data_IF_752483594292
#
_entry.id   IF_752483594292
#
_cell.length_a   1.000
_cell.length_b   1.000
_cell.length_c   1.000
_cell.angle_alpha   90.00
_cell.angle_beta   90.00
_cell.angle_gamma   90.00
#
_symmetry.space_group_name_H-M   'P 1'
#
loop_
_entity.id
_entity.type
_entity.pdbx_description
1 polymer ?
#
# COMPACT_ATOMS: atom_id res chain seq x y z
N UNK A 1 30.84 -6.67 -3.78
CA UNK A 1 30.29 -7.50 -4.88
C UNK A 1 31.18 -8.13 -6.22
N UNK A 2 32.50 -7.09 -6.05
CA UNK A 2 33.85 -6.90 -6.99
C UNK A 2 34.60 -8.48 -6.54
N UNK A 3 34.62 -8.99 -5.26
CA UNK A 3 35.60 -10.15 -5.06
C UNK A 3 35.46 -11.57 -5.40
N UNK A 4 34.47 -11.90 -5.81
CA UNK A 4 33.47 -13.34 -5.90
C UNK A 4 33.90 -13.37 -7.60
N UNK A 5 33.82 -11.99 -8.51
CA UNK A 5 34.15 -11.97 -9.85
C UNK A 5 35.17 -12.09 -10.04
N UNK A 6 36.65 -11.46 -9.23
CA UNK A 6 38.16 -11.75 -9.48
C UNK A 6 37.94 -12.83 -9.47
N UNK A 7 37.65 -13.78 -7.89
CA UNK A 7 38.19 -15.27 -7.96
C UNK A 7 37.91 -15.79 -8.58
N UNK A 8 36.61 -15.80 -9.42
CA UNK A 8 36.16 -16.77 -10.73
C UNK A 8 37.09 -16.44 -11.84
N UNK A 9 37.11 -15.41 -12.04
CA UNK A 9 37.72 -14.66 -13.06
C UNK A 9 39.54 -15.46 -12.83
N UNK A 10 39.85 -15.34 -12.24
CA UNK A 10 41.23 -15.40 -12.04
C UNK A 10 41.36 -17.34 -11.91
N UNK A 11 40.71 -18.06 -11.56
CA UNK A 11 40.48 -19.61 -11.42
C UNK A 11 40.22 -19.90 -13.08
N UNK A 12 39.58 -19.42 -14.08
CA UNK A 12 39.08 -19.33 -15.20
C UNK A 12 40.16 -18.85 -16.06
N UNK A 13 41.05 -17.94 -15.69
CA UNK A 13 41.52 -17.59 -17.04
C UNK A 13 42.88 -18.41 -17.75
N UNK A 14 43.04 -18.60 -18.83
CA UNK A 14 43.50 -19.24 -19.87
C UNK A 14 44.79 -18.74 -20.43
N UNK A 15 44.84 -17.18 -20.29
CA UNK A 15 46.41 -16.93 -20.37
C UNK A 15 46.74 -15.93 -19.72
N UNK A 16 47.76 -15.67 -19.27
CA UNK A 16 48.57 -14.95 -17.95
C UNK A 16 48.32 -13.27 -18.01
N UNK A 17 48.01 -13.07 -19.26
CA UNK A 17 46.99 -11.82 -19.49
C UNK A 17 45.66 -11.45 -19.28
N UNK A 18 44.84 -12.24 -19.53
CA UNK A 18 43.50 -12.51 -18.62
C UNK A 18 43.98 -12.64 -17.39
N UNK A 19 44.56 -13.43 -16.99
CA UNK A 19 44.61 -13.61 -15.38
C UNK A 19 45.29 -11.89 -14.71
N UNK A 20 45.69 -11.39 -15.24
CA UNK A 20 46.03 -9.92 -14.88
C UNK A 20 45.23 -8.97 -14.97
N UNK A 21 44.53 -9.54 -15.69
CA UNK A 21 43.07 -7.97 -15.89
C UNK A 21 42.35 -7.51 -14.45
N UNK A 22 42.43 -6.60 -14.16
CA UNK A 22 42.07 -6.21 -12.62
C UNK A 22 40.88 -5.23 -12.81
N UNK A 23 40.53 -4.68 -13.87
CA UNK A 23 39.42 -4.00 -14.53
C UNK A 23 38.24 -4.66 -14.91
N UNK A 24 37.27 -5.33 -14.57
CA UNK A 24 36.37 -6.12 -14.85
C UNK A 24 35.27 -5.48 -15.68
N UNK A 25 34.82 -4.33 -15.03
CA UNK A 25 33.93 -3.44 -14.93
C UNK A 25 33.44 -3.24 -16.87
N UNK A 26 34.78 -2.72 -17.75
CA UNK A 26 34.36 -2.35 -19.02
C UNK A 26 34.35 -3.62 -20.23
N UNK A 27 35.00 -4.47 -20.54
CA UNK A 27 34.63 -5.88 -20.94
C UNK A 27 33.73 -6.49 -21.24
N UNK A 28 32.74 -6.72 -19.94
CA UNK A 28 31.71 -7.52 -19.66
C UNK A 28 30.52 -7.71 -21.05
N UNK A 29 30.08 -6.01 -21.57
CA UNK A 29 28.90 -6.21 -21.92
C UNK A 29 29.29 -6.49 -23.86
N UNK A 30 30.61 -5.66 -24.51
CA UNK A 30 30.68 -5.89 -25.35
C UNK A 30 30.93 -7.67 -25.67
N UNK A 31 31.26 -8.56 -24.98
CA UNK A 31 31.45 -10.29 -24.78
C UNK A 31 30.08 -10.28 -25.00
N UNK A 32 29.34 -9.95 -24.47
CA UNK A 32 27.05 -10.86 -23.84
C UNK A 32 27.16 -10.92 -25.10
N UNK A 33 27.02 -9.62 -26.01
CA UNK A 33 26.31 -9.85 -27.14
C UNK A 33 27.43 -10.81 -28.55
N UNK A 34 28.44 -10.48 -28.67
CA UNK A 34 29.11 -11.95 -29.17
C UNK A 34 28.99 -13.01 -28.82
N UNK A 35 28.93 -13.73 -27.66
CA UNK A 35 29.03 -14.81 -27.04
C UNK A 35 27.37 -15.52 -27.29
N UNK A 36 26.10 -14.80 -27.08
CA UNK A 36 25.29 -14.94 -27.21
C UNK A 36 24.52 -15.83 -28.46
N UNK A 37 25.46 -15.66 -28.82
CA UNK A 37 25.11 -16.65 -31.00
C UNK A 37 25.96 -17.75 -30.77
N UNK A 38 27.42 -17.42 -29.97
CA UNK A 38 28.15 -18.72 -29.96
C UNK A 38 28.48 -19.75 -29.10
N UNK A 39 27.66 -19.48 -28.00
CA UNK A 39 27.07 -20.33 -27.13
C UNK A 39 26.34 -21.52 -27.45
N UNK A 40 25.61 -21.21 -28.25
CA UNK A 40 24.70 -22.65 -28.71
C UNK A 40 25.28 -23.88 -29.79
N UNK A 41 26.29 -23.45 -30.63
CA UNK A 41 27.28 -23.68 -31.49
C UNK A 41 28.05 -24.34 -30.75
N UNK A 42 28.79 -23.89 -29.61
CA UNK A 42 29.74 -24.23 -29.03
C UNK A 42 29.41 -25.79 -27.70
N UNK A 43 28.58 -25.37 -27.39
CA UNK A 43 27.06 -26.24 -26.69
C UNK A 43 27.39 -27.65 -27.67
N UNK A 44 27.58 -27.62 -29.00
CA UNK A 44 27.38 -28.88 -29.60
C UNK A 44 28.63 -29.51 -29.77
N UNK A 45 29.84 -28.97 -29.48
CA UNK A 45 31.47 -29.24 -29.11
C UNK A 45 31.50 -30.64 -27.80
N UNK A 46 32.13 -31.22 -27.97
CA UNK A 46 32.07 -32.59 -27.24
C UNK A 46 32.87 -32.41 -26.09
N UNK A 47 34.22 -31.07 -25.82
CA UNK A 47 34.17 -30.48 -24.68
C UNK A 47 33.32 -29.10 -24.07
N UNK A 48 31.99 -29.30 -23.68
CA UNK A 48 31.52 -28.47 -23.30
C UNK A 48 31.34 -28.10 -21.94
N UNK A 49 32.39 -28.72 -21.35
CA UNK A 49 32.81 -28.32 -19.65
C UNK A 49 33.36 -26.92 -19.69
N UNK A 50 34.29 -26.12 -20.35
CA UNK A 50 34.69 -25.20 -19.81
C UNK A 50 33.53 -23.81 -20.50
N UNK A 51 32.95 -24.02 -21.69
CA UNK A 51 31.99 -23.47 -22.25
C UNK A 51 30.76 -23.21 -21.26
N UNK A 52 30.37 -24.11 -21.10
CA UNK A 52 29.36 -24.20 -19.51
C UNK A 52 29.73 -23.61 -18.11
N UNK A 53 31.38 -23.82 -17.88
CA UNK A 53 31.54 -22.32 -17.10
C UNK A 53 31.79 -21.13 -16.87
N UNK A 54 32.16 -20.88 -18.14
CA UNK A 54 32.19 -19.54 -18.55
C UNK A 54 30.55 -19.05 -18.86
N UNK A 55 29.74 -19.83 -18.83
CA UNK A 55 28.06 -19.00 -19.43
C UNK A 55 28.23 -18.65 -18.11
N UNK A 56 27.89 -19.85 -16.88
CA UNK A 56 27.62 -20.09 -15.45
C UNK A 56 28.17 -18.76 -14.18
N UNK A 57 29.79 -18.17 -15.04
CA UNK A 57 30.12 -17.11 -14.86
C UNK A 57 29.77 -15.88 -14.84
N UNK A 58 29.36 -15.70 -16.25
CA UNK A 58 28.84 -14.25 -16.32
C UNK A 58 27.27 -14.46 -15.90
N UNK A 59 26.65 -15.36 -15.76
CA UNK A 59 25.04 -15.35 -15.66
C UNK A 59 24.89 -15.40 -14.07
N UNK A 60 25.83 -15.25 -13.25
CA UNK A 60 26.12 -15.25 -11.61
C UNK A 60 26.89 -13.66 -11.41
N UNK A 61 28.16 -13.73 -12.21
CA UNK A 61 28.76 -12.11 -11.91
C UNK A 61 28.36 -10.89 -12.35
N UNK A 62 27.65 -10.80 -13.27
CA UNK A 62 27.26 -9.40 -14.04
C UNK A 62 26.62 -8.43 -13.32
N UNK A 63 27.11 -7.43 -12.95
CA UNK A 63 26.73 -6.37 -12.31
C UNK A 63 25.80 -5.60 -12.79
N UNK A 64 24.25 -5.11 -12.59
CA UNK A 64 22.95 -4.10 -13.58
C UNK A 64 24.03 -2.93 -13.86
N UNK A 65 24.81 -2.64 -14.27
CA UNK A 65 24.86 -1.01 -14.64
C UNK A 65 24.38 -0.37 -16.12
N UNK A 66 24.48 -0.96 -16.94
CA UNK A 66 23.45 -0.51 -17.75
C UNK A 66 22.05 -1.23 -18.75
N UNK A 67 22.00 -2.56 -18.62
CA UNK A 67 21.37 -3.35 -19.44
C UNK A 67 20.75 -4.71 -17.99
N UNK A 68 19.62 -4.52 -17.83
CA UNK A 68 18.99 -5.82 -17.27
C UNK A 68 19.49 -6.79 -17.34
N UNK A 69 20.23 -7.41 -16.11
CA UNK A 69 20.53 -9.11 -15.79
C UNK A 69 18.95 -9.86 -15.41
N UNK A 70 18.21 -9.09 -15.61
CA UNK A 70 17.02 -9.78 -15.49
C UNK A 70 16.09 -9.75 -16.78
N UNK A 71 16.75 -9.91 -18.02
CA UNK A 71 16.50 -10.77 -19.01
C UNK A 71 17.43 -11.83 -19.20
N UNK A 72 16.94 -13.12 -17.82
CA UNK A 72 16.95 -13.52 -16.59
C UNK A 72 18.24 -15.09 -16.96
N UNK A 73 19.13 -14.90 -16.03
CA UNK A 73 19.95 -16.84 -16.54
C UNK A 73 18.58 -17.62 -16.30
N UNK A 74 17.15 -17.57 -16.33
CA UNK A 74 16.34 -18.27 -16.19
C UNK A 74 15.32 -18.04 -17.61
N UNK A 75 16.24 -16.75 -18.35
CA UNK A 75 15.28 -16.91 -19.80
C UNK A 75 16.39 -17.69 -20.72
N UNK A 76 17.24 -17.51 -20.14
CA UNK A 76 18.85 -18.64 -20.70
C UNK A 76 18.39 -19.88 -20.49
N UNK A 77 18.03 -20.42 -19.50
CA UNK A 77 16.91 -21.96 -18.98
C UNK A 77 16.04 -22.00 -19.97
N UNK A 78 15.17 -20.97 -20.11
CA UNK A 78 14.21 -21.04 -21.37
C UNK A 78 14.96 -21.34 -22.44
N UNK A 79 15.94 -20.90 -22.86
CA UNK A 79 16.07 -20.68 -24.48
C UNK A 79 16.73 -22.40 -24.24
N UNK A 80 17.66 -22.96 -23.41
CA UNK A 80 18.13 -24.12 -23.68
C UNK A 80 17.21 -25.83 -23.54
N UNK A 81 15.90 -25.40 -22.49
CA UNK A 81 14.80 -25.96 -22.18
C UNK A 81 13.72 -26.15 -23.75
N UNK A 82 13.61 -24.74 -24.50
CA UNK A 82 12.55 -24.71 -25.52
C UNK A 82 13.51 -25.03 -26.99
N UNK A 83 15.09 -25.28 -27.15
CA UNK A 83 15.22 -25.72 -28.02
C UNK A 83 15.62 -26.74 -28.53
N UNK A 84 14.73 -27.18 -29.68
CA UNK A 84 14.81 -27.92 -30.23
C UNK A 84 16.27 -29.20 -31.44
N UNK A 85 17.45 -28.57 -30.82
CA UNK A 85 18.49 -28.61 -31.54
C UNK A 85 19.54 -29.37 -30.42
N UNK A 86 18.98 -29.44 -29.55
CA UNK A 86 19.99 -30.10 -28.09
C UNK A 86 19.40 -31.00 -27.58
N UNK A 87 19.97 -32.36 -27.48
CA UNK A 87 19.88 -33.70 -27.08
C UNK A 87 19.21 -33.30 -25.49
N UNK A 88 18.93 -34.45 -24.82
CA UNK A 88 17.50 -34.10 -23.68
C UNK A 88 19.21 -34.61 -22.82
N UNK A 89 20.25 -35.23 -22.75
CA UNK A 89 21.31 -35.45 -21.85
C UNK A 89 22.14 -34.12 -21.64
N UNK A 90 22.37 -33.45 -22.61
CA UNK A 90 23.11 -32.15 -22.76
C UNK A 90 22.15 -31.36 -21.93
N UNK A 91 20.83 -30.83 -22.24
CA UNK A 91 19.77 -29.83 -21.16
C UNK A 91 20.18 -30.47 -19.64
N UNK A 92 19.91 -32.33 -19.36
CA UNK A 92 20.03 -32.20 -18.18
C UNK A 92 21.09 -31.80 -17.38
N UNK A 93 22.07 -32.31 -18.09
CA UNK A 93 23.64 -31.84 -17.84
C UNK A 93 23.59 -30.03 -17.41
N UNK A 94 22.99 -29.68 -17.73
CA UNK A 94 23.54 -27.97 -18.08
C UNK A 94 22.20 -27.53 -16.58
N UNK A 95 21.40 -28.44 -16.97
CA UNK A 95 19.64 -27.87 -15.56
C UNK A 95 20.75 -28.69 -14.16
N UNK A 96 21.33 -29.38 -13.82
CA UNK A 96 22.33 -30.29 -13.02
C UNK A 96 23.12 -29.57 -12.69
N UNK A 97 23.82 -28.78 -13.46
CA UNK A 97 25.02 -28.03 -12.99
C UNK A 97 24.71 -26.53 -12.94
N UNK A 98 23.59 -25.99 -13.09
CA UNK A 98 23.01 -24.16 -13.10
C UNK A 98 22.38 -24.67 -11.54
N UNK A 99 21.46 -25.95 -11.16
CA UNK A 99 21.21 -25.74 -9.96
C UNK A 99 22.19 -25.96 -8.69
N UNK A 100 23.35 -26.74 -9.17
CA UNK A 100 24.69 -26.93 -8.10
C UNK A 100 25.16 -25.49 -7.91
N UNK A 101 25.33 -24.87 -8.95
CA UNK A 101 26.27 -23.27 -8.99
C UNK A 101 24.89 -22.17 -8.34
N UNK A 102 23.71 -22.36 -8.69
CA UNK A 102 22.66 -21.88 -7.95
C UNK A 102 22.69 -22.08 -6.30
N UNK A 103 22.72 -23.30 -6.07
CA UNK A 103 22.44 -23.49 -4.47
C UNK A 103 23.58 -23.08 -3.87
N UNK A 104 25.12 -23.17 -4.31
CA UNK A 104 26.08 -22.64 -3.84
C UNK A 104 26.38 -21.08 -3.80
N UNK A 105 25.57 -20.58 -4.77
CA UNK A 105 25.85 -19.13 -4.99
C UNK A 105 24.50 -18.49 -3.82
N UNK A 106 23.70 -19.15 -3.34
CA UNK A 106 22.62 -18.74 -2.66
C UNK A 106 23.56 -19.00 -1.11
N UNK A 107 24.19 -19.55 -0.77
CA UNK A 107 24.55 -20.16 -0.02
C UNK A 107 25.81 -19.18 0.97
N UNK A 108 26.67 -19.07 -0.27
CA UNK A 108 28.27 -17.68 -0.17
C UNK A 108 26.82 -16.56 -0.21
N UNK A 109 26.01 -15.72 -0.82
CA UNK A 109 25.08 -14.85 -0.30
C UNK A 109 24.06 -14.59 1.12
N UNK A 110 24.13 -15.86 1.47
CA UNK A 110 23.72 -15.74 2.88
C UNK A 110 24.85 -15.58 3.67
N UNK A 111 25.83 -15.94 3.64
CA UNK A 111 26.86 -16.34 4.21
C UNK A 111 26.94 -14.58 4.25
N UNK A 112 27.28 -13.77 3.33
CA UNK A 112 27.95 -12.38 2.99
C UNK A 112 26.95 -11.77 3.30
N UNK A 113 25.81 -12.00 3.99
CA UNK A 113 24.65 -10.83 4.98
C UNK A 113 24.78 -11.49 5.95
N UNK A 114 24.87 -12.49 6.45
CA UNK A 114 25.09 -13.01 8.04
C UNK A 114 25.99 -12.31 8.42
N UNK A 115 27.35 -12.34 7.72
CA UNK A 115 28.36 -11.24 7.86
C UNK A 115 28.15 -9.98 8.26
N UNK A 116 28.04 -9.42 7.05
CA UNK A 116 27.24 -7.73 6.79
C UNK A 116 26.63 -8.01 7.82
N UNK A 117 25.42 -8.44 8.35
CA UNK A 117 24.61 -8.14 9.73
C UNK A 117 25.32 -7.92 10.86
N UNK A 118 26.19 -8.94 11.22
CA UNK A 118 27.14 -9.11 12.48
C UNK A 118 28.22 -8.39 12.41
N UNK A 119 28.41 -7.13 11.48
CA UNK A 119 29.46 -6.28 11.37
C UNK A 119 29.13 -4.81 11.09
N UNK A 120 27.78 -4.59 11.00
CA UNK A 120 26.69 -3.33 10.66
C UNK A 120 26.68 -2.92 12.57
N UNK A 121 26.86 -1.35 12.15
CA UNK A 121 26.03 -0.76 13.46
C UNK A 121 24.30 -0.36 13.53
N UNK A 122 24.07 -0.84 14.96
CA UNK A 122 22.91 -0.01 14.67
C UNK A 122 23.04 1.59 14.93
N UNK A 123 22.04 1.79 13.82
CA UNK A 123 22.36 3.76 14.06
C UNK A 123 20.81 3.94 14.38
N UNK A 124 19.70 3.06 15.05
CA UNK A 124 18.70 3.33 15.93
C UNK A 124 18.01 2.59 16.90
N UNK A 125 18.35 3.07 18.23
CA UNK A 125 17.63 1.78 19.33
C UNK A 125 16.53 2.68 19.81
N UNK A 126 15.47 3.67 19.58
CA UNK A 126 14.45 4.13 19.55
C UNK A 126 13.53 4.13 18.60
N UNK A 127 12.19 3.87 18.98
CA UNK A 127 10.90 4.26 18.11
C UNK A 127 10.32 5.55 17.62
N UNK A 128 9.52 5.69 16.70
CA UNK A 128 9.01 6.86 16.50
C UNK A 128 8.55 7.50 16.98
N UNK A 129 8.13 7.03 18.64
CA UNK A 129 7.94 8.25 19.81
C UNK A 129 8.81 8.00 21.03
N UNK A 130 10.19 7.81 20.86
CA UNK A 130 11.46 7.88 21.51
C UNK A 130 11.26 7.01 22.59
N UNK A 131 10.15 5.91 22.18
CA UNK A 131 11.06 4.34 23.39
C UNK A 131 12.05 3.53 23.04
N UNK A 132 12.77 3.07 23.59
CA UNK A 132 13.77 2.42 23.67
C UNK A 132 13.74 0.66 23.13
N UNK A 133 13.68 0.63 21.75
CA UNK A 133 13.59 -0.58 21.19
C UNK A 133 14.66 -1.20 21.20
N UNK A 134 14.47 -2.92 21.52
CA UNK A 134 15.43 -3.76 21.29
C UNK A 134 15.30 -4.92 20.19
N UNK A 135 16.27 -5.45 19.05
CA UNK A 135 16.20 -6.48 18.55
C UNK A 135 15.66 -7.70 19.08
N UNK A 136 15.80 -8.20 20.32
CA UNK A 136 14.84 -9.28 20.94
C UNK A 136 14.00 -9.68 20.73
N UNK A 137 12.94 -8.11 20.88
CA UNK A 137 11.59 -8.12 20.71
C UNK A 137 10.60 -8.79 19.57
N UNK A 138 9.90 -9.62 19.85
CA UNK A 138 8.66 -10.34 18.90
C UNK A 138 7.86 -8.89 18.00
N UNK A 139 8.25 -8.27 18.56
CA UNK A 139 7.05 -6.90 17.73
C UNK A 139 8.20 -5.99 16.73
N UNK A 140 9.56 -6.37 16.72
CA UNK A 140 10.41 -5.50 15.92
C UNK A 140 11.65 -6.21 14.86
N UNK A 141 11.28 -5.42 13.99
CA UNK A 141 12.05 -6.28 12.47
C UNK A 141 13.07 -5.44 12.88
N UNK A 142 14.26 -5.41 12.14
CA UNK A 142 15.58 -5.09 11.86
C UNK A 142 15.71 -4.99 10.00
N UNK A 143 15.87 -3.73 9.91
CA UNK A 143 16.61 -3.44 8.53
C UNK A 143 17.59 -3.17 8.28
N UNK A 144 18.66 -3.81 7.13
CA UNK A 144 19.77 -2.94 7.03
C UNK A 144 19.43 -2.01 5.50
N UNK A 145 20.20 -0.90 5.61
CA UNK A 145 20.17 0.16 4.28
C UNK A 145 20.98 0.97 4.93
N UNK A 146 22.06 1.00 3.66
CA UNK A 146 23.25 2.09 3.89
C UNK A 146 23.99 1.46 5.02
N UNK A 147 24.47 0.21 4.73
CA UNK A 147 25.05 -0.58 6.08
C UNK A 147 24.83 -0.08 7.33
N UNK A 148 23.86 0.61 7.85
CA UNK A 148 23.67 1.00 9.42
C UNK A 148 21.72 -0.34 9.55
N UNK A 149 21.81 -0.50 10.49
CA UNK A 149 20.70 -1.32 10.86
C UNK A 149 19.99 -0.23 11.38
N UNK A 150 18.76 -0.42 11.15
CA UNK A 150 17.46 0.43 11.37
C UNK A 150 16.25 -0.48 12.26
N UNK A 151 15.63 -0.43 13.36
CA UNK A 151 14.78 -1.07 13.97
C UNK A 151 13.40 -0.43 13.85
N UNK A 152 12.73 -1.00 13.23
CA UNK A 152 11.14 -0.89 13.45
C UNK A 152 9.94 -1.71 14.25
N UNK A 153 9.25 -0.80 14.74
CA UNK A 153 8.47 -1.54 15.90
C UNK A 153 7.20 -1.82 14.37
N UNK A 154 6.33 -2.94 14.45
CA UNK A 154 5.42 -3.15 13.56
C UNK A 154 4.25 -2.44 13.53
N UNK A 155 4.07 -1.94 14.67
CA UNK A 155 3.28 -0.09 14.47
C UNK A 155 4.03 0.77 13.82
N UNK A 156 5.35 1.20 13.58
CA UNK A 156 6.13 1.95 12.87
C UNK A 156 5.77 1.64 11.63
N UNK A 157 5.57 0.26 11.15
CA UNK A 157 5.91 -0.02 10.15
C UNK A 157 4.18 -0.01 9.10
N UNK A 158 3.23 -0.32 9.70
CA UNK A 158 1.95 -0.12 9.72
C UNK A 158 1.83 0.88 9.14
N UNK A 159 1.95 2.22 10.15
CA UNK A 159 1.69 3.15 10.06
C UNK A 159 2.87 4.29 8.90
N UNK A 160 3.50 3.56 8.68
CA UNK A 160 4.66 3.89 7.38
C UNK A 160 3.91 3.60 6.01
N UNK A 161 3.62 2.29 6.33
CA UNK A 161 3.21 1.88 4.92
C UNK A 161 1.60 2.20 4.67
N UNK A 162 0.69 2.20 5.67
CA UNK A 162 -0.20 2.72 5.40
C UNK A 162 -0.42 4.32 4.86
N UNK A 163 0.38 5.10 5.84
CA UNK A 163 0.56 6.52 5.14
C UNK A 163 0.68 6.56 3.78
N UNK A 164 2.31 5.52 3.32
CA UNK A 164 2.64 5.68 1.79
C UNK A 164 1.40 5.03 0.70
N UNK A 165 0.91 4.22 1.32
CA UNK A 165 -0.10 3.33 0.63
C UNK A 165 -1.57 3.85 -0.12
N UNK A 166 -1.77 4.78 1.64
CA UNK A 166 -3.27 5.87 1.16
C UNK A 166 -3.01 6.95 0.60
N UNK A 167 -1.68 7.18 -0.06
CA UNK A 167 -1.78 9.04 -0.56
C UNK A 167 -2.77 9.40 -1.34
N UNK A 168 -3.66 10.37 -1.37
CA UNK A 168 -4.21 10.25 -2.41
C UNK A 168 -4.91 12.26 -2.70
N UNK A 169 -3.73 12.55 -2.49
CA UNK A 169 -4.19 14.42 -3.29
C UNK A 169 -4.95 14.91 -3.88
N UNK A 170 -5.70 15.94 -3.37
CA UNK A 170 -7.19 16.16 -3.89
C UNK A 170 -7.99 14.73 -4.12
N UNK A 171 -7.72 13.71 -3.62
CA UNK A 171 -8.38 12.69 -3.41
C UNK A 171 -8.52 11.78 -5.02
N UNK A 172 -7.31 11.91 -5.31
CA UNK A 172 -6.63 10.88 -6.44
C UNK A 172 -5.73 10.25 -5.97
N UNK A 173 -6.08 9.16 -6.15
CA UNK A 173 -5.13 7.79 -5.97
C UNK A 173 -3.93 7.81 -5.98
N UNK A 174 -2.61 8.22 -5.68
CA UNK A 174 -1.23 8.24 -5.88
C UNK A 174 -0.15 7.77 -4.96
N UNK A 175 -0.26 6.72 -4.77
CA UNK A 175 0.31 5.75 -3.66
C UNK A 175 1.65 6.28 -3.99
N UNK A 176 2.41 6.14 -2.83
CA UNK A 176 3.69 6.89 -3.02
C UNK A 176 4.87 5.56 -2.63
N UNK A 177 5.80 5.24 -2.91
CA UNK A 177 7.04 4.46 -2.47
C UNK A 177 7.01 3.92 -1.20
N UNK A 178 7.11 3.02 -0.26
CA UNK A 178 6.97 2.80 0.96
C UNK A 178 8.55 3.20 1.61
N UNK A 179 9.33 4.54 2.47
CA UNK A 179 10.40 4.84 2.92
C UNK A 179 10.86 4.22 4.07
N UNK A 180 11.69 4.59 4.31
CA UNK A 180 12.81 4.67 5.57
C UNK A 180 12.62 5.86 6.30
N UNK A 181 12.14 6.56 7.24
CA UNK A 181 11.56 7.77 7.51
C UNK A 181 13.31 8.26 7.80
N UNK A 182 13.74 7.97 8.29
CA UNK A 182 15.51 8.27 8.76
C UNK A 182 16.53 8.61 7.99
N UNK A 183 16.16 8.05 6.52
CA UNK A 183 16.95 8.07 5.08
C UNK A 183 16.11 9.08 4.11
N UNK A 184 14.60 8.39 4.22
CA UNK A 184 14.22 8.71 3.24
C UNK A 184 14.58 8.18 1.91
N UNK A 185 14.68 7.13 2.33
CA UNK A 185 14.91 6.22 0.98
C UNK A 185 13.88 4.84 0.46
N UNK A 186 13.40 4.40 -0.14
CA UNK A 186 12.39 3.95 -0.61
C UNK A 186 13.14 2.17 -0.29
N UNK A 187 11.92 1.13 0.51
CA UNK A 187 12.23 -0.15 0.31
C UNK A 187 12.85 -0.72 -0.80
N UNK A 188 13.68 -1.75 -0.82
CA UNK A 188 13.92 -2.50 -1.90
C UNK A 188 12.73 -3.72 -1.50
N UNK A 189 12.10 -4.57 -3.37
CA UNK A 189 11.35 -5.62 -3.30
C UNK A 189 12.12 -6.73 -2.16
N UNK A 190 13.28 -6.60 -1.82
CA UNK A 190 13.82 -7.81 -0.56
C UNK A 190 13.27 -7.50 1.02
N UNK A 191 13.12 -6.20 1.03
CA UNK A 191 12.76 -5.91 2.21
C UNK A 191 11.23 -5.70 2.19
N UNK A 192 10.95 -5.38 1.62
CA UNK A 192 9.34 -5.59 1.08
C UNK A 192 8.54 -7.26 1.41
N UNK A 193 9.14 -8.19 0.98
CA UNK A 193 9.01 -9.31 1.54
C UNK A 193 8.96 -10.09 2.57
N UNK A 194 10.06 -9.10 2.94
CA UNK A 194 10.80 -9.37 4.71
C UNK A 194 9.74 -8.85 5.81
N UNK A 195 9.26 -7.83 5.01
CA UNK A 195 8.75 -7.05 5.92
C UNK A 195 6.87 -7.94 5.63
N UNK A 196 6.29 -7.90 4.82
CA UNK A 196 5.25 -8.72 4.46
C UNK A 196 4.97 -10.11 5.20
N UNK A 197 6.13 -10.70 4.96
CA UNK A 197 6.05 -11.84 5.74
C UNK A 197 6.71 -12.75 7.20
N UNK A 198 7.37 -11.07 7.49
CA UNK A 198 7.53 -10.82 9.15
C UNK A 198 6.18 -10.67 10.08
N UNK A 199 5.38 -9.81 9.45
CA UNK A 199 3.86 -9.26 9.71
C UNK A 199 2.58 -10.40 9.78
N UNK A 200 2.83 -11.26 8.62
CA UNK A 200 2.11 -12.33 8.33
C UNK A 200 2.28 -13.53 9.61
N UNK A 201 3.36 -13.58 10.02
CA UNK A 201 3.94 -14.95 10.91
C UNK A 201 3.37 -14.54 12.25
N UNK A 202 3.29 -13.06 12.72
CA UNK A 202 3.07 -13.00 14.12
C UNK A 202 1.45 -12.41 13.98
N UNK A 203 1.06 -11.96 15.10
CA UNK A 203 -0.10 -11.98 15.72
C UNK A 203 -0.84 -10.59 15.59
N UNK A 204 -0.13 -10.14 13.69
CA UNK A 204 -0.66 -8.33 13.78
C UNK A 204 -1.61 -8.48 12.87
N UNK A 205 -2.60 -7.81 12.89
CA UNK A 205 -3.69 -7.24 12.06
C UNK A 205 -2.93 -6.56 10.76
N UNK A 206 -2.81 -7.22 9.54
CA UNK A 206 -2.04 -7.21 8.31
C UNK A 206 -3.24 -5.53 7.64
N UNK A 207 -2.56 -4.47 7.18
CA UNK A 207 -2.99 -3.59 6.85
C UNK A 207 -3.65 -4.40 5.24
N UNK A 208 -4.73 -3.88 4.99
CA UNK A 208 -5.46 -4.24 3.38
C UNK A 208 -4.35 -3.61 2.99
N UNK A 209 -4.32 -2.27 2.47
CA UNK A 209 -3.14 -1.92 1.21
C UNK A 209 -2.36 -2.70 1.21
N UNK A 210 -1.57 -2.93 2.29
CA UNK A 210 -0.59 -3.76 2.14
C UNK A 210 -0.26 -5.16 1.81
N UNK A 211 -1.31 -5.71 2.13
CA UNK A 211 -1.61 -6.81 1.01
C UNK A 211 -1.86 -7.30 -0.37
N UNK A 212 -2.75 -5.94 -0.25
CA UNK A 212 -2.92 -5.85 -1.99
C UNK A 212 -1.80 -5.57 -2.64
N UNK A 213 -0.91 -4.53 -2.19
CA UNK A 213 0.19 -4.28 -2.66
C UNK A 213 1.11 -5.35 -2.72
N UNK A 214 1.01 -6.52 -2.18
CA UNK A 214 1.92 -7.48 -1.67
C UNK A 214 1.23 -8.70 -3.31
N UNK A 215 0.02 -8.62 -3.20
CA UNK A 215 -0.63 -9.19 -4.85
C UNK A 215 -0.13 -8.57 -6.14
N UNK A 216 0.21 -7.52 -6.14
CA UNK A 216 0.44 -6.93 -6.78
C UNK A 216 2.02 -6.84 -7.67
N UNK A 217 2.63 -7.80 -6.66
CA UNK A 217 4.51 -7.86 -6.84
C UNK A 217 5.20 -6.99 -5.85
N UNK A 218 4.43 -5.81 -5.53
CA UNK A 218 4.84 -4.71 -5.07
C UNK A 218 5.28 -3.94 -6.54
N UNK A 219 4.58 -3.61 -6.98
CA UNK A 219 4.32 -2.88 -8.47
C UNK A 219 3.35 -2.06 -7.84
N UNK A 220 3.65 -0.16 -7.92
CA UNK A 220 2.91 0.60 -7.29
C UNK A 220 2.11 1.09 -8.35
N UNK A 221 2.02 0.97 -9.99
CA UNK A 221 1.31 0.90 -11.02
C UNK A 221 0.12 0.67 -11.09
N UNK A 222 0.51 -1.14 -10.59
CA UNK A 222 -0.15 -1.75 -11.06
C UNK A 222 -1.54 -1.87 -9.67
N UNK A 223 -1.07 -1.71 -8.41
CA UNK A 223 -1.49 -1.60 -7.38
C UNK A 223 -2.50 -0.19 -7.29
N UNK A 224 -1.83 1.06 -8.14
CA UNK A 224 -3.10 2.19 -8.04
C UNK A 224 -4.15 1.73 -9.17
N UNK A 225 -3.62 0.82 -9.99
CA UNK A 225 -4.49 0.73 -10.97
C UNK A 225 -6.16 -0.02 -10.67
N UNK A 226 -5.44 -1.18 -9.73
CA UNK A 226 -6.51 -2.09 -9.43
C UNK A 226 -7.23 -2.07 -7.86
N UNK A 227 -6.47 -1.07 -7.29
CA UNK A 227 -7.17 -0.46 -6.23
C UNK A 227 -7.53 0.85 -5.50
N UNK A 228 -7.84 1.76 -6.77
CA UNK A 228 -7.69 3.06 -6.59
C UNK A 228 -8.89 3.48 -5.08
N UNK A 229 -10.71 2.71 -5.37
CA UNK A 229 -10.84 2.88 -4.21
C UNK A 229 -10.43 2.51 -3.04
N UNK A 230 -10.40 1.87 -2.60
CA UNK A 230 -9.67 1.07 -0.96
C UNK A 230 -8.58 2.48 -1.38
N UNK A 231 -7.47 2.80 -1.73
CA UNK A 231 -6.39 3.65 -1.41
C UNK A 231 -7.45 4.77 -1.22
N UNK A 232 -8.63 5.43 -2.16
CA UNK A 232 -9.38 6.62 -1.61
C UNK A 232 -9.88 6.62 -0.43
N UNK A 233 -11.11 5.77 -0.15
CA UNK A 233 -11.63 5.38 1.02
C UNK A 233 -10.45 5.15 2.12
N UNK A 234 -9.40 5.04 2.31
CA UNK A 234 -8.51 5.06 4.01
C UNK A 234 -8.11 6.16 3.74
N UNK A 235 -7.62 6.75 2.25
CA UNK A 235 -7.55 8.32 2.50
C UNK A 235 -8.51 9.27 3.19
N UNK A 236 -9.84 9.29 2.81
CA UNK A 236 -10.91 9.99 3.15
C UNK A 236 -10.80 9.52 4.94
N UNK A 237 -11.01 8.05 5.42
CA UNK A 237 -10.94 8.49 7.19
C UNK A 237 -10.05 9.02 7.26
N UNK A 238 -8.47 8.55 6.76
CA UNK A 238 -7.08 9.63 7.56
C UNK A 238 -7.34 10.93 7.55
N UNK A 239 -7.69 11.63 6.11
CA UNK A 239 -7.99 12.79 5.93
C UNK A 239 -9.15 13.08 6.92
N UNK A 240 -10.13 12.94 7.43
CA UNK A 240 -11.47 13.29 8.65
C UNK A 240 -10.55 13.38 9.76
N UNK A 241 -9.83 12.72 10.17
CA UNK A 241 -9.53 12.15 10.89
C UNK A 241 -8.06 13.61 11.33
N UNK A 242 -7.45 13.58 10.67
CA UNK A 242 -6.08 14.52 10.90
C UNK A 242 -6.84 16.03 10.22
N UNK A 243 -7.15 16.18 10.27
CA UNK A 243 -7.90 17.45 8.88
C UNK A 243 -7.81 18.79 10.33
N UNK A 244 -7.43 19.86 10.43
CA UNK A 244 -7.73 20.71 11.13
C UNK A 244 -9.60 21.15 11.35
N UNK A 245 -9.92 21.36 12.47
CA UNK A 245 -11.65 21.56 12.77
C UNK A 245 -11.60 22.34 12.03
N UNK A 246 -11.02 23.85 12.11
CA UNK A 246 -11.67 24.66 10.91
C UNK A 246 -11.95 24.64 9.73
N UNK A 247 -11.09 23.88 8.92
CA UNK A 247 -11.20 23.75 7.87
C UNK A 247 -12.62 22.18 7.73
N UNK A 248 -12.76 21.35 8.57
CA UNK A 248 -13.93 20.44 8.88
C UNK A 248 -14.74 21.20 8.81
N UNK A 249 -15.20 22.39 9.42
CA UNK A 249 -16.31 23.26 9.61
C UNK A 249 -16.78 23.88 8.60
N UNK A 250 -15.96 23.98 7.75
CA UNK A 250 -16.33 24.93 6.07
C UNK A 250 -16.77 23.82 5.46
N UNK A 251 -16.16 22.55 5.48
CA UNK A 251 -16.69 21.53 4.38
C UNK A 251 -17.91 20.57 4.94
N UNK A 252 -18.19 21.32 6.21
CA UNK A 252 -19.83 20.65 7.06
C UNK A 252 -20.51 21.68 6.24
N UNK A 253 -20.21 22.85 6.33
CA UNK A 253 -20.98 24.41 5.35
C UNK A 253 -21.18 24.05 4.23
N UNK A 254 -20.22 23.25 3.73
CA UNK A 254 -20.28 23.26 1.83
C UNK A 254 -21.31 22.35 1.50
N UNK A 255 -21.16 20.84 2.54
CA UNK A 255 -22.46 19.80 2.55
C UNK A 255 -23.80 20.33 2.73
N UNK A 256 -23.59 21.23 3.75
CA UNK A 256 -24.77 21.16 3.88
C UNK A 256 -25.67 22.44 3.38
N UNK A 257 -25.18 23.16 2.59
CA UNK A 257 -25.26 24.28 1.63
C UNK A 257 -25.67 23.44 0.05
N UNK A 258 -25.07 22.54 -0.41
CA UNK A 258 -25.24 21.85 -1.57
C UNK A 258 -26.62 20.90 -1.22
N UNK A 259 -26.74 20.68 0.07
CA UNK A 259 -28.18 19.68 0.03
C UNK A 259 -29.17 20.66 0.56
N UNK A 260 -29.15 22.32 0.50
CA UNK A 260 -30.29 22.82 0.53
C UNK A 260 -30.47 23.50 1.93
N UNK A 261 -29.88 22.76 2.85
CA UNK A 261 -30.16 22.77 4.41
C UNK A 261 -29.48 24.01 5.25
N UNK A 262 -28.85 24.44 4.34
CA UNK A 262 -27.73 26.24 5.03
C UNK A 262 -29.09 26.95 5.15
N UNK A 263 -29.86 27.18 4.63
CA UNK A 263 -31.23 28.17 4.71
C UNK A 263 -31.86 28.30 5.23
N UNK A 264 -32.40 26.90 5.58
CA UNK A 264 -33.44 26.43 6.26
C UNK A 264 -33.19 26.50 7.61
N UNK A 265 -32.01 25.72 8.03
CA UNK A 265 -31.30 25.41 9.21
C UNK A 265 -30.04 26.43 9.71
N UNK A 266 -30.24 27.05 9.57
CA UNK A 266 -28.85 27.85 9.98
C UNK A 266 -28.54 27.97 11.11
N UNK A 267 -26.91 27.56 11.57
CA UNK A 267 -25.88 26.91 12.59
C UNK A 267 -25.58 28.13 13.10
N UNK A 268 -25.62 28.65 14.08
CA UNK A 268 -24.71 29.77 14.88
C UNK A 268 -23.35 29.83 14.94
N UNK A 269 -22.88 31.50 14.60
CA UNK A 269 -21.43 31.41 14.33
C UNK A 269 -20.40 30.69 15.29
N UNK A 270 -21.04 31.14 16.48
CA UNK A 270 -19.79 30.79 17.58
C UNK A 270 -20.32 29.27 18.16
N UNK A 271 -21.35 28.80 17.53
CA UNK A 271 -21.38 27.14 18.12
C UNK A 271 -20.24 26.33 17.95
N UNK A 272 -20.03 25.79 19.39
CA UNK A 272 -18.25 24.88 19.46
C UNK A 272 -18.38 24.06 18.60
N UNK A 273 -17.13 24.67 17.59
CA UNK A 273 -16.15 23.69 16.46
C UNK A 273 -15.65 22.29 16.48
N UNK A 274 -15.52 22.16 17.52
CA UNK A 274 -15.39 20.43 17.97
C UNK A 274 -16.36 19.24 18.20
N UNK A 275 -17.74 20.26 18.32
CA UNK A 275 -18.83 19.31 19.06
C UNK A 275 -19.46 19.44 17.42
N UNK A 276 -19.22 20.34 16.60
CA UNK A 276 -20.35 20.09 15.55
C UNK A 276 -19.63 18.77 14.27
N UNK A 277 -18.03 19.32 14.77
CA UNK A 277 -17.29 18.18 13.76
C UNK A 277 -17.48 16.46 14.50
N UNK A 278 -18.02 16.56 15.48
CA UNK A 278 -18.19 15.08 16.18
C UNK A 278 -18.90 14.33 15.91
N UNK A 279 -20.61 15.57 15.94
CA UNK A 279 -21.68 15.18 15.84
C UNK A 279 -21.92 14.84 14.27
N UNK A 280 -21.38 16.14 13.02
CA UNK A 280 -21.27 15.66 11.92
C UNK A 280 -20.33 14.80 11.08
N UNK A 281 -19.22 14.51 11.18
CA UNK A 281 -18.33 13.45 11.06
C UNK A 281 -19.12 12.24 9.93
N UNK A 282 -19.31 11.96 10.60
CA UNK A 282 -20.16 10.15 10.12
C UNK A 282 -20.95 10.56 8.64
N UNK A 283 -21.72 12.23 8.52
CA UNK A 283 -22.26 12.38 6.93
C UNK A 283 -20.78 13.18 6.48
N UNK A 284 -20.34 13.80 7.01
CA UNK A 284 -18.91 14.17 6.09
C UNK A 284 -18.34 13.08 5.51
N UNK A 285 -18.07 11.48 6.12
CA UNK A 285 -17.64 10.63 5.66
C UNK A 285 -18.00 10.33 4.35
N UNK A 286 -19.49 10.17 4.69
CA UNK A 286 -20.74 9.92 3.71
C UNK A 286 -20.12 10.83 2.02
N UNK A 287 -20.35 11.68 2.63
CA UNK A 287 -20.36 12.97 1.28
C UNK A 287 -19.01 13.23 0.67
N UNK A 288 -17.71 12.80 1.67
CA UNK A 288 -16.16 12.51 0.78
C UNK A 288 -16.64 11.69 -0.29
N UNK A 289 -17.33 10.40 0.67
CA UNK A 289 -17.22 8.86 -0.05
C UNK A 289 -17.65 8.52 -1.07
N UNK A 290 -19.09 9.60 -1.12
CA UNK A 290 -20.25 10.09 -2.26
C UNK A 290 -19.37 10.84 -3.88
N UNK A 291 -18.81 11.75 -3.12
CA UNK A 291 -17.69 12.54 -3.95
C UNK A 291 -16.59 12.27 -4.82
N UNK A 292 -16.21 11.72 -4.27
CA UNK A 292 -15.32 10.54 -4.68
C UNK A 292 -14.53 9.57 -5.25
N UNK A 293 -16.56 8.86 -5.49
CA UNK A 293 -16.72 7.83 -5.56
C UNK A 293 -16.43 7.68 -7.14
N UNK A 294 -15.71 6.27 -7.40
CA UNK A 294 -15.64 5.59 -8.73
C UNK A 294 -16.46 4.82 -9.52
N UNK A 295 -17.68 4.70 -8.55
CA UNK A 295 -18.74 3.63 -9.31
C UNK A 295 -19.94 4.25 -8.71
N UNK A 296 -20.49 4.22 -9.75
CA UNK A 296 -21.74 5.17 -10.12
C UNK A 296 -22.86 4.93 -9.02
N UNK A 297 -22.97 3.41 -9.01
CA UNK A 297 -24.03 3.03 -8.27
C UNK A 297 -23.84 3.24 -6.66
N UNK A 298 -22.74 3.12 -6.00
CA UNK A 298 -22.11 3.75 -4.77
C UNK A 298 -22.22 5.09 -4.85
N UNK A 299 -21.85 5.82 -5.72
CA UNK A 299 -22.74 7.31 -5.87
C UNK A 299 -24.09 7.49 -5.23
N UNK A 300 -24.80 7.04 -5.81
CA UNK A 300 -26.61 7.46 -6.13
C UNK A 300 -26.85 6.54 -4.70
N UNK A 301 -26.38 5.51 -4.26
CA UNK A 301 -26.62 4.70 -3.42
C UNK A 301 -26.07 6.11 -1.64
N UNK A 302 -25.03 6.23 -1.69
CA UNK A 302 -24.38 7.26 -1.06
C UNK A 302 -25.15 8.56 -0.65
N UNK A 303 -26.13 9.36 -2.04
CA UNK A 303 -26.40 10.25 -2.10
C UNK A 303 -27.77 10.24 -1.60
N UNK A 304 -28.48 9.10 -1.66
CA UNK A 304 -29.94 8.84 -1.75
C UNK A 304 -29.54 9.13 0.36
N UNK A 305 -28.71 7.95 0.64
CA UNK A 305 -28.63 8.03 2.21
C UNK A 305 -28.44 8.85 2.76
N UNK A 306 -27.32 10.21 2.36
CA UNK A 306 -27.09 11.01 2.63
C UNK A 306 -27.95 12.08 2.85
N UNK A 307 -28.89 12.12 2.02
CA UNK A 307 -30.18 13.16 1.82
C UNK A 307 -31.06 12.79 3.03
N UNK A 308 -31.48 11.42 2.87
CA UNK A 308 -32.69 10.61 4.03
C UNK A 308 -31.98 11.47 5.49
N UNK A 309 -30.71 10.62 5.66
CA UNK A 309 -30.34 10.56 7.13
C UNK A 309 -30.35 12.43 7.45
N UNK A 310 -29.76 13.28 6.23
CA UNK A 310 -29.69 15.01 6.98
C UNK A 310 -31.22 15.48 7.00
N UNK A 311 -32.28 14.91 6.30
CA UNK A 311 -33.22 14.92 6.40
C UNK A 311 -34.09 14.64 7.69
N UNK A 312 -34.30 13.31 8.22
CA UNK A 312 -34.23 12.83 9.41
C UNK A 312 -33.69 13.55 10.53
N UNK A 313 -32.20 13.95 10.71
CA UNK A 313 -31.34 15.17 11.49
C UNK A 313 -32.24 16.66 11.93
N UNK A 314 -32.34 17.00 10.64
CA UNK A 314 -33.26 18.70 11.01
C UNK A 314 -34.68 18.50 10.81
N UNK A 315 -35.23 17.35 10.60
CA UNK A 315 -37.09 17.39 11.17
C UNK A 315 -36.85 16.92 12.73
N UNK A 316 -36.01 16.41 13.64
CA UNK A 316 -36.13 16.05 14.84
C UNK A 316 -35.30 17.21 15.21
N UNK A 317 -34.60 18.42 15.14
CA UNK A 317 -34.10 19.45 15.73
C UNK A 317 -33.89 20.39 14.72
N UNK A 318 -35.00 21.38 14.16
CA UNK A 318 -35.12 22.53 13.28
C UNK A 318 -34.06 23.60 13.84
N UNK A 319 -34.38 23.42 15.21
CA UNK A 319 -33.09 24.57 16.17
C UNK A 319 -31.57 23.65 16.31
N UNK A 320 -31.13 23.14 15.80
CA UNK A 320 -30.09 22.72 15.90
C UNK A 320 -29.15 23.86 15.73
N UNK A 321 -28.05 24.20 16.97
CA UNK A 321 -27.13 25.07 16.42
C UNK A 321 -27.36 26.43 16.98
N UNK A 322 -28.48 26.54 17.52
CA UNK A 322 -29.30 27.80 17.85
C UNK A 322 -28.53 28.06 19.14
N UNK A 323 -28.75 29.73 19.59
CA UNK A 323 -27.95 29.82 21.46
C UNK A 323 -29.11 30.04 22.05
N UNK A 324 -29.46 29.11 23.16
CA UNK A 324 -30.52 29.35 24.34
C UNK A 324 -29.96 29.59 25.10
N UNK A 325 -30.26 29.96 26.46
CA UNK A 325 -30.54 31.00 27.61
C UNK A 325 -30.88 30.19 28.54
N UNK A 326 -30.01 28.96 29.81
CA UNK A 326 -30.18 28.09 30.30
C UNK A 326 -30.25 28.86 32.11
N UNK A 327 -31.36 29.02 32.87
CA UNK A 327 -31.13 29.50 34.07
C UNK A 327 -30.09 28.44 34.87
N UNK A 328 -28.90 28.76 35.54
CA UNK A 328 -28.21 28.56 36.41
C UNK A 328 -28.65 28.65 37.74
N UNK A 329 -28.16 27.43 38.45
CA UNK A 329 -28.40 27.21 39.84
C UNK A 329 -28.67 28.72 40.77
N UNK A 330 -27.66 29.63 40.47
CA UNK A 330 -27.19 30.47 40.64
C UNK A 330 -28.34 32.03 40.59
N UNK A 331 -29.38 31.48 39.50
CA UNK A 331 -30.30 32.53 38.94
C UNK A 331 -29.38 33.57 37.83
N UNK A 332 -28.55 33.13 37.90
CA UNK A 332 -27.93 33.81 36.35
C UNK A 332 -28.47 33.00 34.82
N UNK A 333 -28.79 34.07 33.93
CA UNK A 333 -28.76 33.15 32.22
C UNK A 333 -27.49 32.54 31.99
N UNK A 334 -27.20 31.52 31.92
CA UNK A 334 -25.93 31.06 30.73
C UNK A 334 -26.44 31.05 29.57
N UNK A 335 -25.92 31.54 28.41
CA UNK A 335 -26.03 31.41 27.28
C UNK A 335 -25.25 29.56 26.76
N UNK A 336 -26.04 28.77 26.50
CA UNK A 336 -25.75 27.56 25.82
C UNK A 336 -26.02 27.51 24.07
N UNK A 337 -25.83 26.04 23.99
CA UNK A 337 -26.34 25.88 22.66
C UNK A 337 -27.15 25.00 22.51
N UNK A 338 -28.25 24.74 21.59
CA UNK A 338 -29.08 23.62 21.14
C UNK A 338 -28.35 22.33 19.79
N UNK A 339 -27.82 21.49 21.20
CA UNK A 339 -27.08 20.51 20.47
C UNK A 339 -28.09 18.89 20.44
N UNK A 340 -28.94 18.96 20.83
CA UNK A 340 -29.78 17.69 20.69
C UNK A 340 -30.07 17.22 19.12
N UNK A 341 -29.83 15.50 18.82
CA UNK A 341 -29.41 15.33 17.69
C UNK A 341 -29.75 13.80 17.89
N UNK A 342 -29.94 13.22 16.62
CA UNK A 342 -30.38 11.56 16.50
C UNK A 342 -28.79 11.45 16.75
N UNK A 343 -29.06 10.22 17.26
CA UNK A 343 -27.47 9.62 17.08
C UNK A 343 -27.35 8.73 15.93
N UNK A 344 -25.95 9.06 15.04
CA UNK A 344 -25.96 8.07 13.68
C UNK A 344 -25.64 7.07 14.07
N UNK A 345 -27.07 6.44 13.16
CA UNK A 345 -26.70 4.67 13.63
C UNK A 345 -26.14 3.97 12.13
N UNK A 346 -24.98 3.43 12.65
CA UNK A 346 -24.91 2.23 11.42
C UNK A 346 -25.53 1.43 11.11
N UNK A 347 -25.86 0.60 10.16
CA UNK A 347 -26.17 -0.70 9.93
C UNK A 347 -25.85 -1.84 10.68
N UNK A 348 -27.10 -2.38 11.92
CA UNK A 348 -26.52 -3.19 12.46
C UNK A 348 -26.40 -4.84 12.38
N UNK A 349 -25.01 -4.84 11.10
CA UNK A 349 -25.06 -6.19 10.82
C UNK A 349 -25.17 -7.68 11.84
N UNK A 350 -25.48 -6.80 13.11
CA UNK A 350 -25.47 -8.47 13.70
C UNK A 350 -26.85 -8.75 14.23
N UNK A 351 -27.88 -7.68 13.42
CA UNK A 351 -29.49 -8.68 13.39
C UNK A 351 -29.29 -9.65 12.76
N UNK A 352 -29.90 -10.91 13.35
CA UNK A 352 -29.44 -12.46 12.67
C UNK A 352 -28.02 -12.30 12.43
N UNK A 353 -27.12 -12.33 13.47
CA UNK A 353 -25.96 -13.20 13.15
C UNK A 353 -25.47 -14.71 13.14
N UNK A 354 -26.38 -15.16 13.40
CA UNK A 354 -26.34 -16.66 13.39
C UNK A 354 -26.91 -17.16 11.91
N UNK A 355 -27.67 -15.86 10.77
CA UNK A 355 -28.31 -16.20 10.02
C UNK A 355 -27.17 -15.67 8.68
N UNK A 356 -26.35 -14.55 9.21
CA UNK A 356 -26.14 -13.80 8.57
C UNK A 356 -24.79 -14.27 7.50
N UNK A 357 -24.11 -15.14 7.73
CA UNK A 357 -23.84 -15.84 6.72
C UNK A 357 -24.16 -17.01 5.38
N UNK A 358 -25.55 -17.28 6.05
CA UNK A 358 -26.27 -17.97 5.22
C UNK A 358 -27.11 -17.28 4.25
N UNK A 359 -27.79 -16.19 4.93
CA UNK A 359 -29.00 -15.40 3.91
C UNK A 359 -28.22 -13.94 3.83
N UNK A 360 -28.53 -13.34 2.58
CA UNK A 360 -28.83 -11.73 2.25
C UNK A 360 -29.96 -11.41 2.57
N UNK A 361 -29.74 -10.94 3.71
CA UNK A 361 -30.58 -9.53 4.64
C UNK A 361 -30.37 -8.11 3.65
N UNK A 362 -31.97 -7.74 2.92
CA UNK A 362 -32.15 -6.88 2.83
C UNK A 362 -32.53 -5.72 3.30
N UNK A 363 -31.46 -4.68 3.98
CA UNK A 363 -32.21 -4.23 5.05
C UNK A 363 -33.21 -2.85 4.38
N UNK A 364 -33.84 -1.99 5.62
CA UNK A 364 -35.16 -0.80 5.47
C UNK A 364 -34.27 0.69 4.58
N UNK A 365 -33.10 0.42 4.20
CA UNK A 365 -32.06 1.64 3.80
C UNK A 365 -32.02 1.42 2.32
N UNK A 366 -32.47 0.69 1.33
CA UNK A 366 -32.89 1.26 -0.38
C UNK A 366 -34.20 1.64 -0.07
N UNK A 367 -33.71 3.40 -0.64
CA UNK A 367 -35.08 3.77 -0.98
C UNK A 367 -35.66 2.99 -2.35
N UNK A 368 -36.86 2.49 -1.63
CA UNK A 368 -38.02 2.49 -3.01
C UNK A 368 -38.27 3.79 -3.97
N UNK A 369 -38.21 3.05 -5.34
CA UNK A 369 -38.17 4.26 -6.39
C UNK A 369 -39.90 4.54 -6.29
N UNK A 370 -40.50 4.44 -5.27
CA UNK A 370 -41.96 4.60 -5.16
C UNK A 370 -42.78 6.32 -4.76
N UNK A 371 -41.32 6.90 -4.21
CA UNK A 371 -41.87 8.23 -3.66
C UNK A 371 -41.73 9.47 -4.21
N UNK A 372 -41.68 9.25 -5.73
CA UNK A 372 -41.73 10.53 -6.96
C UNK A 372 -42.87 10.85 -7.55
N UNK A 373 -44.06 10.40 -7.40
CA UNK A 373 -45.59 10.53 -8.16
C UNK A 373 -46.72 11.00 -7.21
N UNK A 374 -46.76 11.72 -6.11
CA UNK A 374 -47.59 12.94 -5.55
C UNK A 374 -47.27 13.99 -4.91
N UNK A 375 -46.87 15.09 -6.26
CA UNK A 375 -46.76 16.15 -5.16
C UNK A 375 -46.83 17.29 -6.86
N UNK A 376 -48.10 16.96 -8.02
CA UNK A 376 -48.24 17.50 -8.67
C UNK A 376 -50.28 17.22 -8.84
N UNK A 377 -51.24 17.51 -8.38
CA UNK A 377 -52.42 17.50 -8.88
C UNK A 377 -53.23 18.54 -7.66
N UNK A 378 -53.25 20.10 -7.72
CA UNK A 378 -54.22 21.32 -6.88
C UNK A 378 -54.06 22.54 -6.65
N UNK A 379 -54.26 22.67 -8.19
CA UNK A 379 -54.50 23.97 -8.30
C UNK A 379 -55.95 24.49 -9.26
N UNK A 380 -56.98 24.49 -9.43
CA UNK A 380 -57.75 24.67 -10.06
C UNK A 380 -59.14 24.59 -10.62
N UNK A 381 -59.79 24.77 -9.02
CA UNK A 381 -61.80 25.72 -9.34
C UNK A 381 -62.11 26.08 -7.72
N UNK A 382 -61.81 27.04 -7.84
CA UNK A 382 -63.06 27.72 -7.54
C UNK A 382 -63.61 29.24 -7.92
N UNK A 383 -65.13 29.18 -8.03
CA UNK A 383 -65.68 30.10 -9.03
C UNK A 383 -65.47 31.48 -8.42
#
# INVERSE_FOLDING_TARGET
MNTFCQIVHKQCAESDELYKLTNLNYSFESQWERTSITWLSELKLPDTSKTLMKILICMFTSTPVVISPTRTKFDFLKTIRDNTFLDQGTKDNVFTLFCSVQRKYNLLNRLCYQYKRRNTTVAIQRDLFLNPIRESQHNVMSIIQNDKIYLFTIMDLRNIIESALSNSPYHFSQPLPIKNPYNNMPFDKSTLYNIYFFMKRGDFVMSVLFHQYFLCNFNLTRFQDENAVIIRETYIQQYLKNSSPQYLRFHISEMLLEYGFSKKYPIEKDFPTVRLINIMRPYLEMFYKQRYSLDMSSYNILQKKLKSKLVKFFNYNPKFGRKILVRNKSSSMIATYNDAHIPFKKPNYFENFEKSHIYLFEGENYPSESDEEEEEESVGSMS
#
